data_IF_413487436823
#
_entry.id   IF_413487436823
#
_cell.length_a   1.000
_cell.length_b   1.000
_cell.length_c   1.000
_cell.angle_alpha   90.00
_cell.angle_beta   90.00
_cell.angle_gamma   90.00
#
_symmetry.space_group_name_H-M   'P 1'
#
loop_
_entity.id
_entity.type
_entity.pdbx_description
1 polymer ?
#
# COMPACT_ATOMS: atom_id res chain seq x y z
N UNK A 1 10.33 1.46 5.19
CA UNK A 1 11.49 1.93 5.93
C UNK A 1 11.60 3.56 5.98
N UNK A 2 11.94 4.46 7.25
CA UNK A 2 12.13 5.72 7.62
C UNK A 2 13.75 6.64 7.98
N UNK A 3 13.68 7.63 7.12
CA UNK A 3 14.91 8.36 7.70
C UNK A 3 14.42 9.46 8.12
N UNK A 4 14.80 9.71 9.65
CA UNK A 4 14.14 10.64 10.11
C UNK A 4 15.18 11.99 10.35
N UNK A 5 14.94 12.66 9.31
CA UNK A 5 16.07 13.48 9.20
C UNK A 5 15.17 15.17 8.71
N UNK A 6 14.71 15.96 9.22
CA UNK A 6 13.90 17.21 9.06
C UNK A 6 15.04 18.29 8.00
N UNK A 7 13.87 18.73 7.46
CA UNK A 7 14.60 19.83 6.92
C UNK A 7 15.64 19.78 5.71
N UNK A 8 15.82 17.91 5.54
CA UNK A 8 16.85 17.65 5.09
C UNK A 8 17.36 18.21 3.46
N UNK A 9 18.17 18.38 3.17
CA UNK A 9 18.98 18.88 1.95
C UNK A 9 19.88 18.06 1.06
N UNK A 10 20.02 18.08 -0.09
CA UNK A 10 20.79 17.05 -0.77
C UNK A 10 20.84 15.80 -0.61
N UNK A 11 19.36 15.51 -0.37
CA UNK A 11 19.18 13.89 -0.92
C UNK A 11 19.19 12.93 -1.71
N UNK A 12 19.87 12.09 -1.26
CA UNK A 12 20.27 11.19 -2.68
C UNK A 12 19.78 9.23 -1.55
N UNK A 13 18.85 9.12 -2.64
CA UNK A 13 18.98 7.57 -2.59
C UNK A 13 18.81 6.59 -3.75
N UNK A 14 19.42 5.45 -3.56
CA UNK A 14 19.70 4.68 -4.30
C UNK A 14 19.53 3.76 -3.27
N UNK A 15 18.72 3.02 -4.34
CA UNK A 15 18.03 1.47 -3.97
C UNK A 15 18.17 0.29 -4.90
N UNK A 16 19.38 -0.49 -4.72
CA UNK A 16 19.59 -1.66 -5.46
C UNK A 16 18.96 -2.58 -4.90
N UNK A 17 19.52 -3.92 -6.18
CA UNK A 17 18.57 -5.21 -5.89
C UNK A 17 18.96 -6.19 -4.42
N UNK A 18 20.44 -5.25 -3.66
CA UNK A 18 20.48 -5.90 -2.58
C UNK A 18 21.16 -4.84 -1.72
N UNK A 19 21.04 -4.16 -1.83
CA UNK A 19 21.58 -2.92 -0.62
C UNK A 19 19.92 -1.38 -1.08
N UNK A 20 20.44 -0.55 -0.02
CA UNK A 20 20.05 0.53 -0.09
C UNK A 20 20.64 1.38 0.55
N UNK A 21 21.19 2.86 0.00
CA UNK A 21 21.98 3.86 0.17
C UNK A 21 21.44 5.71 0.48
N UNK A 22 21.26 6.31 1.41
CA UNK A 22 20.90 6.99 1.88
C UNK A 22 22.07 8.12 2.23
N UNK A 23 21.81 9.62 1.68
CA UNK A 23 22.75 10.36 1.98
C UNK A 23 21.79 11.35 2.02
N UNK A 24 21.91 12.65 2.83
CA UNK A 24 21.84 13.97 2.71
C UNK A 24 22.14 14.72 3.60
N UNK A 25 22.01 16.39 3.51
CA UNK A 25 22.41 17.27 5.13
C UNK A 25 20.94 18.00 5.67
N UNK A 26 21.49 17.85 6.71
CA UNK A 26 20.88 18.65 7.36
C UNK A 26 20.74 20.33 7.72
N UNK A 27 19.89 20.84 8.43
CA UNK A 27 20.09 22.43 8.37
C UNK A 27 21.15 23.24 8.92
N UNK A 28 21.88 22.11 9.81
CA UNK A 28 23.21 22.86 10.79
C UNK A 28 24.30 22.18 9.50
N UNK A 29 24.12 21.39 8.49
CA UNK A 29 24.97 21.27 7.26
C UNK A 29 26.15 19.77 7.63
N UNK A 30 24.89 19.00 8.71
CA UNK A 30 25.66 17.75 9.15
C UNK A 30 25.28 16.95 8.07
N UNK A 31 26.39 16.39 7.50
CA UNK A 31 25.96 14.94 6.37
C UNK A 31 25.58 13.80 7.05
N UNK A 32 24.65 12.88 6.76
CA UNK A 32 23.88 12.19 7.07
C UNK A 32 23.90 10.71 5.70
N UNK A 33 24.73 9.32 6.14
CA UNK A 33 25.03 8.62 5.89
C UNK A 33 24.95 6.85 6.22
N UNK A 34 24.25 6.67 5.46
CA UNK A 34 23.38 5.32 5.72
C UNK A 34 23.41 4.20 4.90
N UNK A 35 23.70 3.02 4.83
CA UNK A 35 23.79 2.04 3.92
C UNK A 35 23.43 0.51 4.71
N UNK A 36 22.58 0.49 3.55
CA UNK A 36 22.03 -1.49 4.33
C UNK A 36 22.06 -2.66 3.46
N UNK A 37 22.63 -3.40 3.54
CA UNK A 37 22.49 -4.34 3.05
C UNK A 37 21.27 -5.17 3.33
N UNK A 38 20.64 -5.55 2.43
CA UNK A 38 19.14 -6.26 2.46
C UNK A 38 19.01 -7.61 2.71
N UNK A 39 18.36 -8.12 3.83
CA UNK A 39 18.61 -9.84 4.20
C UNK A 39 18.01 -10.49 2.68
N UNK A 40 17.53 -10.13 1.96
CA UNK A 40 17.28 -10.74 0.90
C UNK A 40 16.93 -9.81 -0.48
N UNK A 41 17.28 -10.25 -1.65
CA UNK A 41 16.79 -9.53 -2.44
C UNK A 41 15.51 -8.54 -3.23
N UNK A 42 15.49 -7.79 -3.54
CA UNK A 42 14.42 -6.49 -3.62
C UNK A 42 14.29 -6.18 -5.00
N UNK A 43 12.98 -6.08 -4.85
CA UNK A 43 12.65 -5.28 -6.73
C UNK A 43 12.81 -3.83 -6.38
N UNK A 44 14.18 -3.66 -6.65
CA UNK A 44 14.79 -2.19 -6.91
C UNK A 44 13.54 -0.88 -7.93
N UNK A 45 13.20 -1.53 -9.19
CA UNK A 45 12.00 -1.23 -10.07
C UNK A 45 10.82 -0.09 -9.49
N UNK A 46 10.22 -1.23 -8.83
CA UNK A 46 9.13 -1.16 -8.23
C UNK A 46 9.41 -0.40 -6.66
N UNK A 47 10.31 -0.39 -6.11
CA UNK A 47 11.02 0.58 -4.94
C UNK A 47 11.06 1.93 -4.90
N UNK A 48 10.22 3.13 -4.48
CA UNK A 48 10.28 4.05 -4.82
C UNK A 48 10.57 4.74 -2.92
N UNK A 49 11.27 6.08 -3.20
CA UNK A 49 11.02 7.29 -2.23
C UNK A 49 9.94 8.37 -2.58
N UNK A 50 9.80 8.53 -0.81
CA UNK A 50 8.87 9.54 -0.92
C UNK A 50 9.30 10.78 -0.09
N UNK A 51 9.66 12.01 -0.31
CA UNK A 51 10.44 13.18 0.99
C UNK A 51 8.97 13.86 1.22
N UNK A 52 9.44 14.27 2.81
CA UNK A 52 8.17 15.51 3.63
C UNK A 52 9.76 16.03 4.35
N UNK A 53 9.11 17.31 4.29
CA UNK A 53 9.54 18.17 5.52
C UNK A 53 10.12 17.14 6.76
N UNK A 54 9.78 16.44 7.05
CA UNK A 54 10.40 15.47 8.61
C UNK A 54 10.86 14.81 8.13
N UNK A 55 10.75 14.27 7.26
CA UNK A 55 11.37 12.60 6.89
C UNK A 55 11.52 11.85 5.43
N UNK A 56 12.55 11.27 5.15
CA UNK A 56 12.43 10.64 3.84
C UNK A 56 11.78 8.92 4.01
N UNK A 57 10.52 8.51 3.45
CA UNK A 57 10.40 7.62 3.58
C UNK A 57 10.57 6.52 1.95
N UNK A 58 11.00 5.21 2.46
CA UNK A 58 11.15 4.63 0.80
C UNK A 58 10.21 3.25 1.21
N UNK A 59 9.71 2.83 0.41
CA UNK A 59 8.92 1.95 0.15
C UNK A 59 9.81 0.78 -0.72
N UNK A 60 10.23 -0.18 0.17
CA UNK A 60 11.17 -0.99 -0.72
C UNK A 60 10.29 -2.55 -0.80
N UNK A 61 9.99 -2.60 -2.16
CA UNK A 61 9.21 -4.20 -2.45
C UNK A 61 10.43 -4.99 -2.28
N UNK A 62 10.00 -6.50 -1.50
CA UNK A 62 10.61 -7.44 -2.11
C UNK A 62 10.36 -8.06 -3.25
N UNK A 63 11.42 -9.04 -3.32
CA UNK A 63 11.35 -9.90 -4.67
C UNK A 63 10.55 -10.77 -4.30
N UNK A 64 10.65 -11.65 -3.16
CA UNK A 64 9.49 -12.92 -3.01
C UNK A 64 8.55 -12.29 -2.25
N UNK A 65 7.48 -12.74 -2.89
CA UNK A 65 6.08 -12.59 -1.81
C UNK A 65 5.85 -13.16 -1.06
N UNK A 66 5.06 -13.02 0.08
CA UNK A 66 4.93 -14.44 1.46
C UNK A 66 6.19 -14.91 1.68
N UNK A 67 7.64 -14.03 1.97
CA UNK A 67 8.48 -14.88 2.82
C UNK A 67 8.50 -13.75 3.78
N UNK A 68 8.90 -14.37 4.92
CA UNK A 68 9.36 -13.37 6.51
C UNK A 68 10.90 -13.48 5.97
N UNK A 69 11.07 -12.33 6.48
CA UNK A 69 12.25 -11.41 6.92
C UNK A 69 12.23 -11.37 8.20
N UNK A 70 13.13 -12.18 8.90
CA UNK A 70 13.44 -12.43 10.59
C UNK A 70 14.08 -10.71 10.66
N UNK A 71 15.12 -10.04 9.77
CA UNK A 71 15.46 -8.94 9.97
C UNK A 71 15.75 -8.15 8.54
N UNK A 72 15.87 -6.72 8.92
CA UNK A 72 16.08 -6.08 7.45
C UNK A 72 17.34 -6.35 6.95
N UNK A 73 18.36 -6.06 7.82
CA UNK A 73 19.73 -6.37 7.50
C UNK A 73 20.33 -7.84 6.70
N UNK A 74 21.14 -8.32 5.94
CA UNK A 74 21.81 -9.10 5.55
C UNK A 74 22.71 -9.64 6.76
N UNK A 75 23.24 -9.25 7.72
CA UNK A 75 24.05 -9.39 8.79
C UNK A 75 23.21 -9.41 10.30
N UNK A 76 23.45 -10.18 10.73
CA UNK A 76 22.43 -10.33 11.99
C UNK A 76 22.96 -9.00 12.96
N UNK A 77 24.14 -8.42 12.85
CA UNK A 77 24.04 -7.05 13.80
C UNK A 77 23.57 -5.96 13.13
N UNK A 78 22.53 -5.43 14.55
CA UNK A 78 22.21 -4.16 14.08
C UNK A 78 22.48 -2.86 14.61
N UNK A 79 22.93 -2.34 13.33
CA UNK A 79 23.41 -0.86 13.84
C UNK A 79 22.31 0.06 14.61
N UNK A 80 23.31 0.45 15.65
CA UNK A 80 22.81 1.68 16.90
C UNK A 80 21.63 2.12 16.21
N UNK A 81 21.66 2.76 15.15
CA UNK A 81 20.82 3.93 14.80
C UNK A 81 19.41 3.25 13.67
N UNK A 82 18.94 1.94 13.90
CA UNK A 82 18.55 1.37 12.93
C UNK A 82 17.04 0.64 13.87
N UNK A 83 16.44 1.36 14.04
CA UNK A 83 14.67 0.63 15.11
C UNK A 83 13.96 0.24 14.47
N UNK A 84 12.98 -0.16 15.12
CA UNK A 84 11.62 -1.14 14.35
C UNK A 84 10.71 0.01 14.54
N UNK A 85 10.18 0.18 13.54
CA UNK A 85 8.77 0.88 14.02
C UNK A 85 7.53 0.25 14.21
N UNK A 86 7.17 0.19 15.22
CA UNK A 86 6.41 -0.59 16.28
C UNK A 86 4.75 -0.36 15.38
N UNK A 87 4.43 0.61 15.13
CA UNK A 87 3.40 1.31 14.95
C UNK A 87 2.89 1.26 13.66
N UNK A 88 3.86 0.96 12.74
CA UNK A 88 3.86 0.35 11.20
C UNK A 88 3.87 -1.16 10.99
N UNK A 89 4.50 -1.73 12.47
CA UNK A 89 4.67 -3.16 12.48
C UNK A 89 3.16 -4.11 12.01
N UNK A 90 3.21 -5.35 11.46
CA UNK A 90 2.00 -5.86 11.13
C UNK A 90 2.26 -7.41 10.75
N UNK A 91 1.60 -8.41 11.47
CA UNK A 91 2.23 -9.67 11.24
C UNK A 91 1.95 -10.35 10.03
N UNK A 92 2.77 -10.80 9.23
CA UNK A 92 2.98 -11.29 7.98
C UNK A 92 1.85 -12.30 6.97
N UNK A 93 1.41 -13.06 7.86
CA UNK A 93 0.28 -14.21 8.54
C UNK A 93 -1.50 -13.39 8.03
N UNK A 94 -1.32 -12.43 8.90
CA UNK A 94 -2.80 -11.72 9.05
C UNK A 94 -3.48 -12.15 8.65
N UNK A 95 -3.43 -11.59 6.68
CA UNK A 95 -4.09 -10.83 6.08
C UNK A 95 -5.09 -11.67 5.25
N UNK A 96 -4.85 -13.02 5.30
CA UNK A 96 -5.68 -13.77 4.32
C UNK A 96 -6.59 -13.89 5.64
N UNK A 97 -6.65 -14.40 6.68
CA UNK A 97 -7.34 -14.79 7.14
C UNK A 97 -8.47 -14.27 7.92
N UNK A 98 -7.92 -12.95 8.37
CA UNK A 98 -9.03 -11.63 8.94
C UNK A 98 -9.98 -11.38 7.09
N UNK A 99 -9.42 -10.84 6.44
CA UNK A 99 -10.01 -10.69 4.97
C UNK A 99 -10.92 -11.93 4.80
N UNK A 100 -10.41 -13.00 4.97
CA UNK A 100 -12.01 -14.40 4.61
C UNK A 100 -13.03 -14.26 5.47
N UNK A 101 -12.79 -14.03 7.28
CA UNK A 101 -13.53 -14.19 8.10
C UNK A 101 -14.59 -13.01 7.74
N UNK A 102 -14.12 -11.58 7.39
CA UNK A 102 -14.82 -10.41 6.82
C UNK A 102 -15.60 -11.18 5.77
N UNK A 103 -15.12 -11.44 4.81
CA UNK A 103 -15.85 -11.74 3.33
C UNK A 103 -16.95 -12.71 3.90
N UNK A 104 -16.41 -14.18 4.43
CA UNK A 104 -17.44 -14.83 5.42
C UNK A 104 -18.57 -14.70 6.00
N UNK A 105 -18.54 -13.53 6.86
CA UNK A 105 -19.30 -12.86 7.71
C UNK A 105 -20.45 -11.51 6.51
N UNK A 106 -19.65 -10.96 5.14
CA UNK A 106 -21.06 -10.13 4.42
C UNK A 106 -21.35 -11.09 3.87
N UNK A 107 -21.59 -12.37 3.73
CA UNK A 107 -21.70 -13.23 3.23
C UNK A 107 -22.85 -13.74 3.68
N UNK A 108 -22.57 -14.01 5.06
CA UNK A 108 -23.76 -14.55 5.95
C UNK A 108 -24.68 -13.41 5.85
N UNK A 109 -24.29 -12.33 5.65
CA UNK A 109 -25.29 -11.30 5.84
C UNK A 109 -26.35 -10.93 4.90
N UNK A 110 -25.50 -11.19 3.68
CA UNK A 110 -26.12 -11.19 2.27
C UNK A 110 -27.40 -12.23 2.08
N UNK A 111 -26.98 -13.46 2.97
CA UNK A 111 -27.70 -15.10 2.59
C UNK A 111 -28.80 -14.38 3.64
N UNK A 112 -28.63 -14.12 4.92
CA UNK A 112 -30.08 -13.34 5.86
C UNK A 112 -31.05 -12.74 4.91
N UNK A 113 -30.22 -12.15 4.17
CA UNK A 113 -31.11 -10.37 3.64
C UNK A 113 -32.02 -11.55 2.41
N UNK A 114 -31.07 -12.62 1.92
CA UNK A 114 -32.19 -13.07 0.50
C UNK A 114 -32.75 -14.05 0.82
N UNK A 115 -33.13 -14.64 2.27
CA UNK A 115 -34.33 -15.30 2.66
C UNK A 115 -35.83 -15.16 3.26
N UNK A 116 -35.59 -13.54 2.80
CA UNK A 116 -36.69 -12.87 3.20
C UNK A 116 -37.19 -12.60 1.84
N UNK A 117 -38.69 -13.22 1.31
CA UNK A 117 -39.25 -12.78 -0.07
C UNK A 117 -40.07 -12.88 0.45
N UNK A 118 -41.30 -11.43 -0.23
CA UNK A 118 -41.20 -10.83 -1.34
C UNK A 118 -42.11 -9.22 -1.16
N UNK A 119 -42.43 -8.18 -2.14
CA UNK A 119 -43.73 -8.07 -2.25
C UNK A 119 -43.70 -7.58 -3.83
N UNK A 120 -44.85 -8.22 -4.59
CA UNK A 120 -45.04 -8.18 -6.03
C UNK A 120 -44.79 -6.61 -7.29
N UNK A 121 -43.85 -5.61 -6.52
CA UNK A 121 -43.38 -4.86 -7.31
C UNK A 121 -42.42 -5.06 -8.22
N UNK A 122 -41.72 -5.92 -8.36
CA UNK A 122 -40.24 -6.01 -9.36
C UNK A 122 -40.58 -6.21 -10.53
N UNK A 123 -41.67 -6.88 -10.74
CA UNK A 123 -42.43 -7.48 -12.15
C UNK A 123 -42.72 -5.51 -12.71
N UNK A 124 -43.06 -4.90 -12.21
CA UNK A 124 -43.35 -3.21 -12.64
C UNK A 124 -42.27 -2.59 -12.73
N UNK A 125 -41.52 -2.21 -12.07
CA UNK A 125 -40.00 -1.83 -11.65
C UNK A 125 -39.02 -2.34 -13.03
N UNK A 126 -38.88 -3.63 -13.15
CA UNK A 126 -37.82 -4.06 -14.11
C UNK A 126 -38.58 -3.70 -16.12
N UNK A 127 -39.60 -3.28 -16.02
CA UNK A 127 -40.58 -2.79 -17.15
C UNK A 127 -39.85 -1.27 -17.75
N UNK A 128 -39.77 -0.73 -16.55
CA UNK A 128 -39.36 0.70 -16.38
C UNK A 128 -37.40 0.72 -16.75
N UNK A 129 -37.01 -0.42 -15.87
CA UNK A 129 -35.49 -0.40 -15.43
C UNK A 129 -34.83 -0.43 -17.31
N UNK A 130 -35.45 -1.47 -18.60
CA UNK A 130 -35.66 -1.81 -19.60
C UNK A 130 -35.50 -0.44 -20.57
N UNK A 131 -36.68 0.30 -20.51
CA UNK A 131 -36.65 1.18 -20.78
C UNK A 131 -35.12 2.47 -20.78
N UNK A 132 -35.08 2.60 -19.34
CA UNK A 132 -34.00 3.81 -18.66
C UNK A 132 -32.43 2.97 -19.11
N UNK A 133 -32.67 1.50 -19.46
CA UNK A 133 -31.01 1.13 -19.74
C UNK A 133 -30.69 1.81 -21.36
N UNK A 134 -31.56 2.11 -21.99
CA UNK A 134 -31.26 2.19 -23.64
C UNK A 134 -31.04 3.33 -23.52
N UNK A 135 -31.69 4.50 -22.68
CA UNK A 135 -31.17 5.62 -23.06
C UNK A 135 -29.57 6.00 -21.76
N UNK A 136 -29.28 4.99 -21.11
CA UNK A 136 -28.32 5.00 -20.31
C UNK A 136 -27.16 4.37 -20.72
N UNK A 137 -27.08 3.55 -21.86
CA UNK A 137 -26.20 2.83 -22.67
C UNK A 137 -25.70 4.57 -23.95
N UNK A 138 -26.79 4.89 -24.40
CA UNK A 138 -26.18 5.38 -25.66
C UNK A 138 -25.44 6.91 -25.14
N UNK A 139 -25.94 7.43 -23.28
CA UNK A 139 -25.30 8.42 -22.43
C UNK A 139 -23.40 7.67 -22.20
N UNK A 140 -23.54 6.62 -21.81
CA UNK A 140 -22.21 6.17 -21.31
C UNK A 140 -20.75 5.87 -22.87
N UNK A 141 -21.94 5.55 -24.07
CA UNK A 141 -20.48 5.69 -24.98
C UNK A 141 -19.61 6.72 -25.64
N UNK A 142 -20.63 8.10 -25.10
CA UNK A 142 -20.12 9.10 -25.02
C UNK A 142 -18.89 9.50 -24.08
N UNK A 143 -18.99 8.94 -22.89
CA UNK A 143 -18.29 8.96 -21.50
C UNK A 143 -16.90 8.69 -21.80
N UNK A 144 -16.38 7.77 -22.08
CA UNK A 144 -15.28 6.26 -22.52
C UNK A 144 -14.33 7.10 -23.67
N UNK A 145 -13.89 8.47 -23.19
CA UNK A 145 -12.60 9.10 -23.36
C UNK A 145 -11.79 9.84 -22.40
N UNK A 146 -11.68 9.73 -21.22
CA UNK A 146 -11.60 10.68 -19.96
C UNK A 146 -11.27 9.39 -19.21
N UNK A 147 -9.99 8.79 -18.68
CA UNK A 147 -9.47 7.49 -17.50
C UNK A 147 -8.70 8.69 -16.43
N UNK A 148 -9.25 8.38 -15.15
CA UNK A 148 -8.27 8.40 -14.44
C UNK A 148 -8.66 7.44 -13.15
N UNK A 149 -7.37 6.60 -12.65
CA UNK A 149 -6.65 6.89 -11.27
C UNK A 149 -7.59 6.39 -10.20
N UNK A 150 -6.35 5.82 -9.07
CA UNK A 150 -6.36 5.05 -7.90
C UNK A 150 -5.41 4.59 -7.66
N UNK A 151 -4.46 4.87 -6.78
CA UNK A 151 -2.88 4.30 -6.26
C UNK A 151 -3.47 4.43 -4.94
N UNK A 152 -3.64 3.23 -3.70
CA UNK A 152 -3.78 3.09 -2.59
C UNK A 152 -2.72 3.68 -1.60
N UNK A 153 -2.58 4.17 -0.77
CA UNK A 153 -1.60 4.53 0.23
C UNK A 153 -1.90 4.00 1.73
N UNK A 154 -1.05 3.24 2.60
CA UNK A 154 -0.85 2.58 3.84
C UNK A 154 0.06 2.90 4.34
N UNK A 155 -0.37 4.09 5.29
CA UNK A 155 0.22 4.81 6.81
C UNK A 155 0.51 3.85 7.86
N UNK A 156 1.56 4.09 8.82
CA UNK A 156 1.50 3.78 10.32
C UNK A 156 2.01 4.87 10.71
N UNK A 157 1.73 5.48 11.89
CA UNK A 157 2.48 6.32 12.53
C UNK A 157 2.58 6.42 14.41
N UNK A 158 3.56 6.50 14.82
CA UNK A 158 4.23 6.42 15.84
C UNK A 158 3.31 6.89 17.33
#
# INVERSE_FOLDING_TARGET
MEFCVEDSSDVHVLIEDHRIVFSCKNPDGVEFYNEIEFYAKVNCKDSQDKRSGRSITCFVRKWKEKVAWPRLTKEDIKPAWLSVDFDNWRDWEGDEEVELAQVEHYAELLKKVSTKSPPLQWTTWMMILTVLTQEVINFLSQQNRRGSCGCLLVTLTS
#
